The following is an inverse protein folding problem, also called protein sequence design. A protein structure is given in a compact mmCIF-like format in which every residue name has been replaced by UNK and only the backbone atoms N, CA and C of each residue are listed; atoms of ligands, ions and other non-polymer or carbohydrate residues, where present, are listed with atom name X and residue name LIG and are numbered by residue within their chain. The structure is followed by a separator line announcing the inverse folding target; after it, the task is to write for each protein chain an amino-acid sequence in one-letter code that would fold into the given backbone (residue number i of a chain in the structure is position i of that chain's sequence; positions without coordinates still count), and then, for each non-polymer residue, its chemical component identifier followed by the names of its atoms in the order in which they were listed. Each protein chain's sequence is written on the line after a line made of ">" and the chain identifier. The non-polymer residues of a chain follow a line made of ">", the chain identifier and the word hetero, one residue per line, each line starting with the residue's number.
data_IF_792928779614
#
_entry.id   IF_792928779614
#
_cell.length_a   1.000
_cell.length_b   1.000
_cell.length_c   1.000
_cell.angle_alpha   90.00
_cell.angle_beta   90.00
_cell.angle_gamma   90.00
#
_symmetry.space_group_name_H-M   'P 1'
#
loop_
_entity.id
_entity.type
_entity.pdbx_description
1 polymer ?
#
# COMPACT_ATOMS: atom_id res chain seq x y z
N UNK A 1 4.19 -6.88 86.38
CA UNK A 1 4.65 -6.34 84.89
C UNK A 1 4.90 -6.84 83.87
N UNK A 2 4.57 -6.14 83.18
CA UNK A 2 4.95 -6.17 81.70
C UNK A 2 3.35 -5.91 80.96
N UNK A 3 3.77 -5.05 80.11
CA UNK A 3 2.70 -4.44 78.88
C UNK A 3 3.12 -4.72 78.06
N UNK A 4 2.10 -5.50 76.90
CA UNK A 4 2.31 -6.41 75.54
C UNK A 4 1.27 -5.18 74.70
N UNK A 5 1.67 -4.00 74.26
CA UNK A 5 1.07 -3.12 73.43
C UNK A 5 1.59 -3.51 72.37
N UNK A 6 0.06 -3.50 71.29
CA UNK A 6 -0.17 -4.24 70.05
C UNK A 6 -0.03 -2.78 68.95
N UNK A 7 1.45 -2.51 68.54
CA UNK A 7 1.44 -1.51 67.47
C UNK A 7 0.55 -1.95 65.93
N UNK A 8 -0.48 -1.03 65.95
CA UNK A 8 -1.67 -1.24 64.34
C UNK A 8 -0.32 -0.05 63.57
N UNK A 9 0.14 -1.36 62.46
CA UNK A 9 0.92 -0.81 61.61
C UNK A 9 -0.24 -0.89 60.41
N UNK A 10 -0.21 0.88 60.14
CA UNK A 10 -0.86 1.27 59.20
C UNK A 10 0.05 1.59 57.95
N UNK A 11 0.33 0.65 56.80
CA UNK A 11 0.55 0.39 55.22
C UNK A 11 -0.35 1.91 54.96
N UNK A 12 0.11 3.06 54.82
CA UNK A 12 0.02 4.12 53.90
C UNK A 12 0.57 3.53 52.28
N UNK A 13 -0.40 2.90 51.50
CA UNK A 13 -0.44 2.31 50.16
C UNK A 13 -0.37 3.82 49.59
N UNK A 14 0.74 4.26 49.19
CA UNK A 14 0.90 5.60 48.21
C UNK A 14 1.41 5.09 46.67
N UNK A 15 0.26 5.64 46.17
CA UNK A 15 -0.41 4.72 44.87
C UNK A 15 0.70 6.04 43.87
N UNK A 16 1.39 5.28 43.14
CA UNK A 16 2.64 5.91 41.88
C UNK A 16 1.85 5.69 41.41
N UNK A 17 1.10 7.08 40.56
CA UNK A 17 -0.01 7.76 39.39
C UNK A 17 1.40 7.83 38.57
N UNK A 18 2.01 6.40 37.86
CA UNK A 18 2.57 6.88 36.80
C UNK A 18 1.81 7.56 35.62
N UNK A 19 2.10 8.61 34.99
CA UNK A 19 1.57 9.10 33.86
C UNK A 19 1.57 8.34 32.45
N UNK A 20 0.80 7.49 32.20
CA UNK A 20 0.68 6.65 30.89
C UNK A 20 1.33 7.92 29.71
N UNK A 21 2.56 8.26 29.67
CA UNK A 21 3.10 8.55 28.28
C UNK A 21 2.52 7.64 27.27
N UNK A 22 1.62 7.69 26.65
CA UNK A 22 1.31 7.01 25.45
C UNK A 22 1.40 7.58 24.25
N UNK A 23 2.64 7.99 24.01
CA UNK A 23 2.79 8.73 22.64
C UNK A 23 3.08 7.44 21.71
N UNK A 24 2.03 7.02 21.24
CA UNK A 24 2.09 6.50 19.93
C UNK A 24 2.90 7.19 19.36
N UNK A 25 4.52 6.33 19.01
CA UNK A 25 5.27 6.46 18.01
C UNK A 25 4.51 6.64 16.48
N UNK A 26 5.03 7.54 16.03
CA UNK A 26 4.45 8.31 14.79
C UNK A 26 4.97 6.54 13.71
N UNK A 27 3.69 6.49 12.68
CA UNK A 27 4.29 5.63 11.38
C UNK A 27 4.56 6.05 10.51
N UNK A 28 5.66 5.23 9.53
CA UNK A 28 6.15 5.96 8.31
C UNK A 28 5.52 4.72 7.70
N UNK A 29 5.95 4.70 6.49
CA UNK A 29 5.23 4.38 4.90
C UNK A 29 5.94 2.30 4.68
N UNK A 30 7.53 2.30 5.22
CA UNK A 30 7.70 1.21 5.16
C UNK A 30 8.50 0.45 6.37
N UNK A 31 8.40 -0.71 6.43
CA UNK A 31 9.92 -1.45 7.45
C UNK A 31 10.96 -1.89 5.89
N UNK A 32 11.67 -1.61 6.73
CA UNK A 32 13.09 -2.47 6.28
C UNK A 32 12.81 -3.64 7.37
N UNK A 33 13.01 -4.67 6.39
CA UNK A 33 13.31 -6.48 6.90
C UNK A 33 14.41 -7.03 7.03
N UNK A 34 15.24 -8.34 7.82
CA UNK A 34 16.41 -8.54 7.85
C UNK A 34 17.10 -8.79 6.50
N UNK A 35 18.46 -8.29 6.38
CA UNK A 35 19.08 -8.44 5.20
C UNK A 35 19.52 -10.05 4.47
N UNK A 36 18.94 -10.66 3.43
CA UNK A 36 19.16 -11.52 3.76
C UNK A 36 20.96 -11.79 3.09
N UNK A 37 21.35 -12.78 3.35
CA UNK A 37 23.01 -13.14 2.49
C UNK A 37 23.15 -14.32 1.71
N UNK A 38 22.49 -14.26 1.28
CA UNK A 38 21.97 -14.96 -0.59
C UNK A 38 21.37 -14.18 -1.75
N UNK A 39 21.92 -14.81 -2.47
CA UNK A 39 21.57 -14.36 -3.75
C UNK A 39 19.73 -13.86 -3.93
N UNK A 40 19.07 -13.18 -4.71
CA UNK A 40 17.88 -12.91 -4.78
C UNK A 40 16.61 -14.02 -5.22
N UNK A 41 17.57 -15.19 -6.35
CA UNK A 41 16.77 -16.54 -6.46
C UNK A 41 16.48 -17.37 -5.02
N UNK A 42 17.15 -17.33 -4.64
CA UNK A 42 17.67 -17.89 -3.64
C UNK A 42 16.84 -17.59 -2.13
N UNK A 43 16.88 -16.11 -1.87
CA UNK A 43 15.93 -15.54 -1.14
C UNK A 43 14.57 -15.06 -1.26
N UNK A 44 14.35 -14.99 -2.24
CA UNK A 44 12.76 -15.19 -3.17
C UNK A 44 11.95 -16.57 -2.45
N UNK A 45 12.53 -17.75 -3.00
CA UNK A 45 12.12 -19.03 -2.59
C UNK A 45 12.22 -19.14 -1.19
N UNK A 46 13.06 -18.54 -0.28
CA UNK A 46 12.63 -19.10 1.31
C UNK A 46 11.99 -17.91 1.96
N UNK A 47 12.12 -16.87 1.45
CA UNK A 47 10.45 -15.89 1.69
C UNK A 47 9.14 -16.12 1.54
N UNK A 48 9.10 -16.53 0.07
CA UNK A 48 8.18 -17.13 0.06
C UNK A 48 7.56 -18.63 1.19
N UNK A 49 8.14 -19.58 1.21
CA UNK A 49 7.97 -20.29 1.77
C UNK A 49 8.35 -20.24 3.56
N UNK A 50 8.52 -18.74 4.37
CA UNK A 50 8.44 -18.35 5.34
C UNK A 50 6.56 -17.71 5.81
N UNK A 51 6.64 -17.19 4.79
CA UNK A 51 5.51 -16.43 4.23
C UNK A 51 4.36 -17.48 4.36
N UNK A 52 4.35 -18.50 3.93
CA UNK A 52 2.85 -19.25 3.92
C UNK A 52 3.27 -20.11 4.86
N UNK A 53 4.22 -20.25 5.47
CA UNK A 53 4.26 -21.02 6.93
C UNK A 53 3.63 -20.12 8.26
N UNK A 54 3.97 -18.96 8.17
CA UNK A 54 3.58 -17.92 9.04
C UNK A 54 1.63 -17.47 8.64
N UNK A 55 0.91 -18.54 7.55
CA UNK A 55 0.01 -18.13 7.23
C UNK A 55 -0.68 -16.71 6.43
N UNK A 56 0.19 -16.46 5.71
CA UNK A 56 0.20 -15.51 4.18
C UNK A 56 -0.06 -16.24 3.11
N UNK A 57 -0.67 -15.86 2.56
CA UNK A 57 -1.00 -16.58 1.04
C UNK A 57 0.23 -15.39 0.12
N UNK A 58 0.90 -15.91 -0.94
CA UNK A 58 1.62 -15.23 -1.55
C UNK A 58 0.70 -14.89 -3.26
N UNK A 59 -0.01 -14.09 -3.46
CA UNK A 59 -0.97 -14.00 -4.10
C UNK A 59 -0.69 -12.91 -5.79
N UNK A 60 0.69 -12.40 -5.11
CA UNK A 60 1.36 -11.89 -6.45
C UNK A 60 2.82 -12.14 -6.61
N UNK A 61 3.48 -12.26 -7.61
CA UNK A 61 4.87 -12.46 -7.74
C UNK A 61 5.37 -11.61 -9.13
N UNK A 62 6.40 -11.03 -9.43
CA UNK A 62 6.87 -10.61 -10.57
C UNK A 62 8.15 -9.81 -10.38
N UNK A 63 8.76 -9.50 -11.21
CA UNK A 63 9.77 -8.90 -10.93
C UNK A 63 10.10 -7.62 -11.85
N UNK A 64 9.81 -6.42 -11.90
CA UNK A 64 9.25 -5.18 -12.58
C UNK A 64 10.14 -4.44 -12.85
N UNK A 65 12.12 -5.03 -12.53
CA UNK A 65 13.30 -4.20 -12.96
C UNK A 65 14.04 -5.61 -12.29
N UNK A 66 15.20 -5.69 -13.18
CA UNK A 66 15.99 -6.12 -13.00
C UNK A 66 17.21 -6.31 -11.46
N UNK A 67 16.98 -7.42 -11.07
CA UNK A 67 17.49 -7.67 -9.47
C UNK A 67 16.43 -7.25 -8.47
N UNK A 68 15.32 -6.62 -8.62
CA UNK A 68 13.88 -6.40 -7.47
C UNK A 68 12.78 -7.73 -8.06
N UNK A 69 12.38 -8.13 -6.83
CA UNK A 69 11.27 -8.88 -7.35
C UNK A 69 10.13 -8.42 -6.22
N UNK A 70 9.02 -8.28 -6.52
CA UNK A 70 7.88 -7.65 -5.85
C UNK A 70 6.84 -8.86 -5.74
N UNK A 71 6.60 -9.33 -4.10
CA UNK A 71 5.61 -10.55 -3.74
C UNK A 71 4.80 -9.47 -3.25
N UNK A 72 3.52 -9.73 -3.91
CA UNK A 72 2.08 -9.58 -2.83
C UNK A 72 1.39 -10.87 -2.40
N UNK A 73 1.25 -10.00 -1.03
CA UNK A 73 0.70 -10.87 0.31
C UNK A 73 -0.84 -10.64 0.57
N UNK A 74 -1.62 -11.55 1.13
CA UNK A 74 -3.09 -11.63 1.73
C UNK A 74 -3.03 -12.63 2.67
N UNK A 75 -3.83 -13.03 3.43
CA UNK A 75 -4.52 -13.83 4.29
C UNK A 75 -5.72 -13.60 4.82
N UNK A 76 -6.28 -14.50 5.64
CA UNK A 76 -7.63 -14.57 5.62
C UNK A 76 -8.26 -13.01 6.82
N UNK A 77 -7.49 -12.75 7.78
CA UNK A 77 -7.31 -11.59 8.81
C UNK A 77 -7.49 -10.61 8.15
N UNK A 78 -6.38 -10.07 6.60
CA UNK A 78 -6.03 -9.20 5.88
C UNK A 78 -7.86 -8.75 4.51
N UNK A 79 -8.33 -9.70 4.50
CA UNK A 79 -9.45 -9.93 3.85
C UNK A 79 -10.57 -9.52 4.21
N UNK A 80 -10.66 -10.54 6.19
CA UNK A 80 -11.72 -10.22 7.23
C UNK A 80 -11.46 -8.68 7.24
N UNK A 81 -10.94 -7.35 7.23
CA UNK A 81 -10.42 -6.43 7.05
C UNK A 81 -11.23 -5.57 5.95
N UNK A 82 -10.58 -6.26 5.09
CA UNK A 82 -11.01 -5.55 3.60
C UNK A 82 -12.52 -5.46 3.77
N UNK A 83 -13.76 -6.35 4.07
CA UNK A 83 -14.75 -6.44 3.84
C UNK A 83 -15.44 -5.36 4.91
N UNK A 84 -14.94 -4.63 5.77
CA UNK A 84 -15.41 -4.15 6.55
C UNK A 84 -16.05 -2.22 6.36
N UNK A 85 -14.74 -2.08 5.47
CA UNK A 85 -15.16 -0.82 4.86
C UNK A 85 -14.98 -0.65 3.37
N UNK A 86 -16.29 0.75 3.28
CA UNK A 86 -16.36 1.11 1.33
C UNK A 86 -15.13 0.31 0.54
N UNK A 87 -14.10 1.06 0.71
CA UNK A 87 -12.61 0.84 -0.79
C UNK A 87 -12.05 -0.18 0.39
N UNK A 88 -12.51 -1.16 1.34
CA UNK A 88 -11.51 -2.18 2.09
C UNK A 88 -10.67 -2.56 1.46
N UNK A 89 -10.74 -3.62 0.14
CA UNK A 89 -10.04 -3.73 -0.96
C UNK A 89 -8.72 -3.48 -1.69
N UNK A 90 -8.56 -1.98 -1.25
CA UNK A 90 -7.21 -1.97 -1.22
C UNK A 90 -5.73 -2.26 -0.44
N UNK A 91 -6.69 -2.83 0.98
CA UNK A 91 -6.02 -3.09 2.12
C UNK A 91 -6.12 -4.14 2.16
N UNK A 92 -6.39 -5.32 1.46
CA UNK A 92 -6.17 -6.86 1.00
C UNK A 92 -5.35 -7.38 0.66
N UNK A 93 -3.99 -6.72 -0.28
CA UNK A 93 -3.43 -7.29 -0.48
C UNK A 93 -1.80 -6.31 0.46
N UNK A 94 -0.81 -6.97 0.61
CA UNK A 94 0.50 -5.92 1.16
C UNK A 94 1.37 -6.19 -0.09
N UNK A 95 2.71 -5.67 0.04
CA UNK A 95 3.68 -5.82 -0.74
C UNK A 95 4.93 -5.96 0.13
N UNK A 96 5.87 -6.50 -1.29
CA UNK A 96 6.96 -7.40 -0.37
C UNK A 96 8.48 -6.80 -1.48
N UNK A 97 8.93 -5.81 -1.34
CA UNK A 97 10.24 -5.54 -2.04
C UNK A 97 11.02 -6.67 -1.80
N UNK A 98 12.05 -7.34 -2.59
CA UNK A 98 13.41 -8.26 -2.17
C UNK A 98 14.08 -7.52 -3.50
N UNK A 99 15.41 -6.96 -3.09
CA UNK A 99 16.12 -5.77 -4.23
C UNK A 99 17.82 -6.72 -3.33
N UNK A 100 18.45 -6.68 -4.60
CA UNK A 100 19.26 -7.63 -4.61
C UNK A 100 20.62 -6.86 -4.94
N UNK A 101 21.35 -6.46 -4.28
CA UNK A 101 22.71 -5.35 -4.43
C UNK A 101 23.99 -5.87 -3.52
N UNK A 102 24.84 -6.05 -4.27
CA UNK A 102 26.24 -6.70 -3.91
C UNK A 102 26.16 -8.01 -3.11
N UNK A 103 25.28 -8.56 -3.93
CA UNK A 103 25.44 -10.25 -4.03
C UNK A 103 24.64 -9.81 -2.31
N UNK A 104 23.79 -9.42 -2.11
CA UNK A 104 23.03 -9.29 -0.37
C UNK A 104 21.38 -8.48 -1.11
N UNK A 105 20.36 -9.26 -0.37
CA UNK A 105 18.84 -9.55 -0.95
C UNK A 105 18.27 -8.14 0.25
N UNK A 106 18.35 -7.21 0.01
CA UNK A 106 17.34 -6.04 1.14
C UNK A 106 15.77 -6.17 0.87
N UNK A 107 15.36 -6.77 1.82
CA UNK A 107 14.11 -6.83 2.37
C UNK A 107 13.13 -5.65 2.86
N UNK A 108 12.44 -4.87 1.96
CA UNK A 108 11.21 -4.17 2.30
C UNK A 108 9.86 -4.53 1.85
N UNK A 109 8.95 -3.74 2.98
CA UNK A 109 7.54 -4.12 2.76
C UNK A 109 6.87 -3.09 3.28
N UNK A 110 5.25 -2.90 3.27
CA UNK A 110 4.89 -1.90 3.31
C UNK A 110 3.93 -1.98 4.66
N UNK A 111 4.48 -0.85 5.61
CA UNK A 111 3.56 -0.85 7.02
C UNK A 111 2.33 -1.61 7.18
N UNK A 112 2.55 -2.31 7.79
CA UNK A 112 0.36 -2.62 7.72
C UNK A 112 -0.21 -1.59 8.31
N UNK A 113 -0.01 -0.98 9.48
CA UNK A 113 -0.52 -0.06 10.34
C UNK A 113 -0.42 1.41 9.41
N UNK A 114 0.76 1.44 9.09
CA UNK A 114 0.66 2.74 8.00
C UNK A 114 -0.57 2.70 7.15
N UNK A 115 -0.55 1.64 6.21
CA UNK A 115 -1.96 1.37 5.41
C UNK A 115 -2.94 1.04 5.87
N UNK A 116 -2.86 0.42 7.04
CA UNK A 116 -4.52 0.77 7.59
C UNK A 116 -4.80 2.37 7.50
N UNK A 117 -4.03 2.95 8.03
CA UNK A 117 -4.08 4.20 8.49
C UNK A 117 -4.66 4.98 7.76
N UNK A 118 -3.82 5.72 6.62
CA UNK A 118 -3.67 5.72 4.97
C UNK A 118 -5.13 5.71 4.15
N UNK A 119 -5.15 4.16 4.70
CA UNK A 119 -6.40 3.64 3.92
C UNK A 119 -7.89 3.75 4.69
N UNK A 120 -7.97 3.86 5.57
CA UNK A 120 -9.05 3.97 6.48
C UNK A 120 -9.88 2.90 6.70
N UNK A 121 -9.03 1.79 6.37
CA UNK A 121 -9.48 0.25 7.31
C UNK A 121 -9.92 -0.03 8.46
N UNK A 122 -10.91 -0.80 8.89
CA UNK A 122 -11.85 -1.07 10.38
C UNK A 122 -10.66 -0.93 10.83
N UNK A 123 -9.67 -1.62 10.76
CA UNK A 123 -8.34 -2.75 11.81
C UNK A 123 -7.63 -1.64 11.73
N UNK A 124 -6.40 -1.51 13.10
CA UNK A 124 -5.00 -0.83 13.09
C UNK A 124 -3.83 -1.89 12.07
N UNK A 125 -4.36 -3.23 11.86
CA UNK A 125 -3.58 -4.41 11.26
C UNK A 125 -2.07 -4.34 11.66
N UNK A 126 -2.02 -4.10 13.62
CA UNK A 126 -0.88 -4.54 14.31
C UNK A 126 -0.50 -5.82 14.11
N UNK A 127 -1.78 -6.97 14.50
CA UNK A 127 -1.55 -8.84 14.05
C UNK A 127 -0.95 -8.60 12.97
N UNK A 128 -0.89 -8.11 12.01
CA UNK A 128 -0.55 -8.55 10.40
C UNK A 128 1.09 -7.67 10.83
N UNK A 129 0.87 -6.41 11.74
CA UNK A 129 2.76 -6.14 11.06
C UNK A 129 3.27 -6.78 12.09
N UNK A 130 3.01 -7.22 13.45
CA UNK A 130 3.48 -8.37 14.40
C UNK A 130 3.98 -10.00 13.79
N UNK A 131 3.25 -10.42 13.20
CA UNK A 131 3.31 -11.61 12.35
C UNK A 131 4.36 -10.84 11.05
N UNK A 132 4.57 -9.87 10.46
CA UNK A 132 5.32 -10.12 9.29
C UNK A 132 6.96 -9.76 9.79
N UNK A 133 6.37 -8.87 11.23
CA UNK A 133 8.07 -8.83 11.74
C UNK A 133 8.88 -10.02 12.12
N UNK A 134 7.65 -10.99 12.73
CA UNK A 134 8.34 -12.37 13.06
C UNK A 134 8.88 -13.18 11.68
N UNK A 135 8.41 -12.83 10.57
CA UNK A 135 8.76 -13.55 9.40
C UNK A 135 9.98 -13.18 8.74
N UNK A 136 9.78 -11.56 8.52
CA UNK A 136 10.78 -11.02 7.46
C UNK A 136 11.50 -10.05 8.64
N UNK A 137 11.69 -9.95 9.59
CA UNK A 137 12.50 -8.88 10.47
C UNK A 137 11.58 -7.83 9.87
N UNK A 138 11.99 -6.62 11.15
CA UNK A 138 11.50 -5.28 11.45
C UNK A 138 12.66 -4.69 12.09
N UNK A 139 14.03 -3.87 11.14
CA UNK A 139 15.38 -3.46 11.53
C UNK A 139 14.65 -2.15 11.82
N UNK A 140 13.66 -1.58 11.19
CA UNK A 140 13.28 0.21 11.50
C UNK A 140 12.15 -0.06 10.54
N UNK A 141 11.40 1.31 10.72
CA UNK A 141 10.30 1.69 10.20
C UNK A 141 11.09 3.41 9.30
N UNK A 142 10.64 3.67 8.12
CA UNK A 142 11.15 4.20 7.08
C UNK A 142 10.37 5.28 5.98
N UNK A 143 11.02 5.83 5.48
CA UNK A 143 10.33 6.06 4.54
C UNK A 143 9.44 7.71 3.94
N UNK A 144 9.84 7.79 5.50
CA UNK A 144 8.80 9.52 5.75
C UNK A 144 8.92 10.42 7.46
N UNK A 145 9.22 11.70 7.62
CA UNK A 145 8.71 11.77 9.04
C UNK A 145 7.44 10.97 9.30
N UNK A 146 7.48 10.31 11.00
CA UNK A 146 6.58 9.64 11.77
C UNK A 146 4.88 10.20 11.78
N UNK A 147 4.06 10.02 11.31
CA UNK A 147 2.25 10.64 11.65
C UNK A 147 1.88 9.63 12.49
N UNK A 148 0.78 10.36 12.83
CA UNK A 148 -0.16 9.82 13.84
C UNK A 148 -0.99 8.91 12.57
N UNK A 149 -1.58 7.63 13.01
CA UNK A 149 -2.70 7.07 12.54
C UNK A 149 -4.01 8.28 11.75
N UNK A 150 -4.14 9.42 13.10
CA UNK A 150 -4.95 10.30 12.46
C UNK A 150 -4.60 10.96 11.27
N UNK A 151 -3.50 11.40 11.63
CA UNK A 151 -2.75 12.24 10.03
C UNK A 151 -3.20 11.41 9.00
N UNK A 152 -2.93 10.23 9.17
CA UNK A 152 -2.90 9.49 8.11
C UNK A 152 -3.98 9.05 7.17
N UNK A 153 -5.16 9.26 7.93
CA UNK A 153 -6.42 9.28 7.60
C UNK A 153 -6.89 10.76 7.15
N UNK A 154 -6.41 11.28 7.43
CA UNK A 154 -7.15 12.86 7.02
C UNK A 154 -6.38 13.20 6.04
N UNK A 155 -4.96 12.17 5.73
CA UNK A 155 -4.20 12.82 4.68
C UNK A 155 -4.73 13.47 3.42
N UNK A 156 -4.00 14.66 2.92
CA UNK A 156 -3.93 15.67 2.20
C UNK A 156 -2.66 15.74 2.01
N UNK A 157 -2.16 16.18 0.48
CA UNK A 157 -1.02 16.57 0.40
C UNK A 157 -0.79 18.27 0.62
N UNK A 158 -1.78 18.58 -0.12
CA UNK A 158 -2.19 20.05 0.22
C UNK A 158 -3.79 20.25 -0.20
N UNK A 159 -3.82 21.66 -0.02
CA UNK A 159 -4.94 21.91 0.67
C UNK A 159 -5.58 22.14 -1.38
N UNK A 160 -7.25 21.49 -1.41
CA UNK A 160 -7.56 21.53 -2.53
C UNK A 160 -7.00 20.37 -3.36
N UNK A 161 -6.01 19.44 -3.44
CA UNK A 161 -5.42 18.22 -3.61
C UNK A 161 -6.64 16.81 -3.68
N UNK A 162 -6.23 15.87 -3.74
CA UNK A 162 -6.88 14.82 -3.82
C UNK A 162 -6.33 13.94 -2.45
N UNK A 163 -7.92 13.04 -2.55
CA UNK A 163 -7.26 12.49 -0.52
C UNK A 163 -8.15 10.73 -1.21
N UNK A 164 -8.06 10.17 0.22
CA UNK A 164 -8.65 8.79 -0.30
C UNK A 164 -9.95 8.12 -0.89
N UNK A 165 -10.87 9.31 -0.47
CA UNK A 165 -12.42 9.43 -0.92
C UNK A 165 -12.25 10.08 -2.69
N UNK A 166 -10.85 10.48 -3.71
CA UNK A 166 -11.36 11.15 -4.64
C UNK A 166 -10.59 10.05 -5.71
N UNK A 167 -10.68 8.69 -5.95
CA UNK A 167 -10.30 8.07 -6.54
C UNK A 167 -10.59 8.11 -8.22
N UNK A 168 -9.52 7.89 -8.89
CA UNK A 168 -9.76 8.03 -10.45
C UNK A 168 -10.81 6.91 -11.25
N UNK A 169 -11.83 7.52 -11.89
CA UNK A 169 -12.55 6.93 -12.38
C UNK A 169 -12.25 5.73 -14.29
N UNK A 170 -12.18 4.92 -13.81
CA UNK A 170 -11.62 3.58 -14.86
C UNK A 170 -12.54 3.43 -15.51
N UNK A 171 -13.64 3.63 -15.47
CA UNK A 171 -15.01 2.93 -16.27
C UNK A 171 -16.03 2.49 -15.62
N UNK A 172 -17.53 2.40 -16.26
CA UNK A 172 -18.32 0.90 -15.53
C UNK A 172 -18.66 -0.08 -16.23
N UNK A 173 -19.37 -0.53 -16.32
CA UNK A 173 -19.65 -2.41 -16.95
C UNK A 173 -21.21 -2.51 -16.79
N UNK A 174 -21.93 -3.41 -17.14
CA UNK A 174 -22.93 -4.00 -17.41
C UNK A 174 -23.69 -4.27 -15.92
N UNK A 175 -22.65 -5.15 -14.86
CA UNK A 175 -22.67 -5.73 -13.88
C UNK A 175 -20.75 -6.30 -13.34
N UNK A 176 -21.43 -6.70 -11.97
CA UNK A 176 -19.97 -6.92 -12.03
C UNK A 176 -18.96 -8.47 -12.20
N UNK A 177 -19.88 -9.28 -12.61
CA UNK A 177 -19.03 -10.63 -13.12
C UNK A 177 -18.38 -9.91 -14.48
N UNK A 178 -19.66 -9.48 -15.39
CA UNK A 178 -18.99 -8.86 -16.95
C UNK A 178 -17.71 -7.82 -16.65
N UNK A 179 -17.80 -7.15 -15.68
CA UNK A 179 -16.65 -6.37 -15.31
C UNK A 179 -15.13 -7.35 -14.86
N UNK A 180 -15.16 -8.17 -14.32
CA UNK A 180 -13.96 -8.79 -13.74
C UNK A 180 -13.42 -9.90 -14.89
N UNK A 181 -14.98 -10.26 -15.71
CA UNK A 181 -14.31 -11.31 -16.57
C UNK A 181 -13.43 -10.32 -17.49
N UNK A 182 -14.08 -8.76 -18.01
CA UNK A 182 -13.36 -8.14 -19.18
C UNK A 182 -12.00 -7.59 -19.02
N UNK A 183 -11.73 -7.29 -17.43
CA UNK A 183 -10.88 -6.84 -16.86
C UNK A 183 -10.07 -7.92 -17.27
N UNK A 184 -10.33 -8.90 -16.29
CA UNK A 184 -9.30 -10.24 -16.31
C UNK A 184 -8.67 -10.47 -17.72
N UNK A 185 -9.74 -10.63 -18.53
CA UNK A 185 -9.01 -11.17 -19.79
C UNK A 185 -8.46 -10.19 -20.79
N UNK A 186 -8.24 -9.02 -20.14
CA UNK A 186 -7.63 -7.53 -20.93
C UNK A 186 -6.16 -7.45 -19.97
N UNK A 187 -5.50 -7.81 -19.03
CA UNK A 187 -4.56 -7.41 -18.05
C UNK A 187 -4.12 -8.62 -18.23
N UNK A 188 -4.42 -10.01 -18.64
CA UNK A 188 -3.97 -11.30 -19.28
C UNK A 188 -3.20 -11.58 -20.47
N UNK A 189 -4.11 -10.45 -21.29
CA UNK A 189 -3.55 -9.87 -22.34
C UNK A 189 -2.28 -9.41 -22.74
N UNK A 190 -1.18 -9.14 -21.79
CA UNK A 190 -0.38 -8.16 -21.23
C UNK A 190 -0.20 -6.68 -22.69
N UNK A 191 -1.33 -6.26 -23.07
CA UNK A 191 -1.34 -5.21 -24.31
C UNK A 191 -1.04 -4.11 -23.73
N UNK A 192 0.51 -3.28 -24.29
CA UNK A 192 0.96 -2.06 -24.00
C UNK A 192 1.12 -2.15 -22.72
N UNK A 193 1.80 -3.45 -22.35
CA UNK A 193 2.94 -3.39 -20.76
C UNK A 193 1.77 -3.33 -19.98
N UNK A 194 0.90 -3.48 -19.63
CA UNK A 194 0.41 -3.54 -18.81
C UNK A 194 -0.51 -4.85 -18.71
N UNK A 195 0.06 -5.81 -17.15
CA UNK A 195 -0.11 -7.09 -16.86
C UNK A 195 -0.97 -7.13 -15.50
N UNK A 196 -1.44 -8.35 -15.42
CA UNK A 196 -1.68 -8.69 -14.10
C UNK A 196 -0.72 -9.28 -13.40
N UNK A 197 -0.86 -8.66 -11.96
CA UNK A 197 0.06 -9.52 -11.04
C UNK A 197 -1.02 -10.28 -10.09
N UNK A 198 -2.12 -9.64 -9.37
CA UNK A 198 -2.69 -10.78 -8.87
C UNK A 198 -4.13 -9.61 -8.61
N UNK A 199 -5.37 -11.19 -8.47
CA UNK A 199 -6.59 -10.64 -8.08
C UNK A 199 -7.17 -10.87 -6.90
N UNK A 200 -8.03 -10.47 -6.19
CA UNK A 200 -8.65 -10.53 -5.05
C UNK A 200 -9.93 -10.32 -4.39
N UNK A 201 -10.87 -11.24 -4.69
CA UNK A 201 -12.40 -11.11 -4.67
C UNK A 201 -12.46 -11.01 -2.67
N UNK A 202 -13.14 -9.71 -2.81
CA UNK A 202 -13.38 -9.39 -1.32
C UNK A 202 -14.75 -10.39 -0.74
N UNK A 203 -14.59 -10.90 0.35
CA UNK A 203 -15.55 -11.92 1.02
C UNK A 203 -16.83 -10.94 1.28
N UNK A 204 -18.16 -11.54 0.69
CA UNK A 204 -19.15 -10.15 0.98
C UNK A 204 -19.61 -9.56 0.53
N UNK A 205 -18.67 -9.11 -0.77
CA UNK A 205 -18.99 -8.21 -1.32
C UNK A 205 -18.73 -8.49 -2.71
N UNK A 206 -19.70 -7.79 -3.74
CA UNK A 206 -18.82 -7.33 -5.15
C UNK A 206 -17.99 -6.74 -5.61
N UNK A 207 -16.81 -7.11 -4.81
CA UNK A 207 -15.44 -6.22 -4.62
C UNK A 207 -14.67 -6.97 -4.94
N UNK A 208 -13.47 -6.87 -5.95
CA UNK A 208 -12.34 -7.56 -6.12
C UNK A 208 -11.32 -6.37 -6.75
N UNK A 209 -9.67 -6.42 -6.13
CA UNK A 209 -8.76 -5.68 -6.22
C UNK A 209 -7.98 -6.27 -7.06
N UNK A 210 -7.01 -5.62 -7.85
CA UNK A 210 -6.38 -6.58 -9.02
C UNK A 210 -4.77 -5.49 -8.67
N UNK A 211 -4.02 -6.29 -8.90
CA UNK A 211 -2.76 -5.33 -8.63
C UNK A 211 -2.48 -5.58 -9.66
N UNK A 212 -1.39 -4.42 -10.27
CA UNK A 212 -1.52 -4.06 -11.91
C UNK A 212 0.25 -4.04 -12.08
N UNK A 213 0.76 -4.58 -13.04
CA UNK A 213 2.34 -4.21 -13.52
C UNK A 213 2.38 -3.32 -14.75
N UNK A 214 2.55 -2.69 -14.12
CA UNK A 214 3.31 -0.86 -14.86
C UNK A 214 4.63 -0.99 -15.67
N UNK A 215 5.44 -2.03 -15.13
CA UNK A 215 6.75 -1.96 -15.50
C UNK A 215 6.67 -1.98 -17.08
N UNK A 216 6.34 -2.86 -17.95
CA UNK A 216 6.29 -2.77 -19.21
C UNK A 216 5.96 -1.88 -20.56
N UNK A 217 5.11 -0.87 -19.19
CA UNK A 217 4.11 0.60 -20.08
C UNK A 217 5.74 1.51 -20.92
N UNK A 218 5.63 2.13 -21.95
CA UNK A 218 6.26 2.66 -22.41
C UNK A 218 6.68 4.06 -22.25
N UNK A 219 5.31 4.44 -22.20
CA UNK A 219 5.44 5.38 -21.53
C UNK A 219 6.13 6.11 -20.15
N UNK A 220 6.87 6.67 -19.96
CA UNK A 220 7.79 7.22 -18.43
C UNK A 220 7.16 7.47 -17.62
N UNK A 221 5.96 8.40 -18.04
CA UNK A 221 5.03 8.44 -16.88
C UNK A 221 3.75 8.16 -16.14
N UNK A 222 3.87 6.57 -16.88
CA UNK A 222 3.05 5.50 -16.81
C UNK A 222 3.76 4.34 -16.25
N UNK A 223 4.91 4.63 -16.29
CA UNK A 223 5.65 3.35 -16.05
C UNK A 223 6.13 3.26 -14.63
N UNK A 224 5.34 2.21 -13.95
CA UNK A 224 5.44 2.23 -12.05
C UNK A 224 7.00 1.70 -11.78
N UNK A 225 7.32 1.34 -12.47
CA UNK A 225 9.26 1.44 -11.88
C UNK A 225 10.12 3.13 -12.10
N UNK A 226 9.46 3.78 -13.10
CA UNK A 226 9.99 5.13 -13.37
C UNK A 226 9.53 6.07 -12.73
N UNK A 227 8.05 5.28 -11.87
CA UNK A 227 8.02 6.69 -11.15
C UNK A 227 8.48 6.47 -9.81
N UNK A 228 8.68 5.03 -9.69
CA UNK A 228 9.58 5.18 -8.30
C UNK A 228 10.85 5.38 -8.32
N UNK A 229 11.99 5.20 -9.27
CA UNK A 229 13.10 6.00 -9.58
C UNK A 229 13.32 6.95 -9.74
N UNK A 230 11.64 8.21 -10.11
CA UNK A 230 11.76 9.24 -9.98
C UNK A 230 11.75 9.92 -8.70
N UNK A 231 11.30 9.18 -7.96
CA UNK A 231 11.71 10.15 -6.46
C UNK A 231 11.99 9.02 -4.99
N UNK A 232 12.99 8.19 -5.76
CA UNK A 232 13.64 7.04 -4.82
C UNK A 232 14.94 7.21 -4.94
N UNK A 233 15.75 7.72 -4.32
CA UNK A 233 17.41 7.88 -4.68
C UNK A 233 17.64 7.23 -3.48
N UNK A 234 17.04 6.34 -2.19
CA UNK A 234 17.47 5.86 -1.31
C UNK A 234 17.99 4.47 -1.49
N UNK A 235 18.37 3.86 -0.64
CA UNK A 235 18.60 2.24 -0.37
C UNK A 235 18.18 1.91 1.40
N UNK A 236 17.22 0.77 1.53
CA UNK A 236 16.56 0.05 0.34
C UNK A 236 15.58 1.30 0.23
N UNK A 237 15.30 0.69 -1.26
CA UNK A 237 14.41 1.13 -2.08
C UNK A 237 13.32 0.85 -1.82
N UNK A 238 11.93 1.54 -2.08
CA UNK A 238 10.44 1.49 -1.68
C UNK A 238 9.76 0.67 -2.96
N UNK A 239 10.07 0.27 -3.83
CA UNK A 239 9.93 -1.02 -4.77
C UNK A 239 8.31 -1.87 -4.39
N UNK A 240 8.78 -1.80 -2.89
CA UNK A 240 7.02 -2.47 -2.18
C UNK A 240 5.91 -0.88 -2.70
N UNK A 241 6.01 -0.13 -2.57
CA UNK A 241 5.27 0.55 -3.67
C UNK A 241 4.17 -0.10 -4.68
N UNK A 242 4.55 -0.54 -5.76
CA UNK A 242 4.19 -1.42 -6.73
C UNK A 242 3.75 -3.02 -6.31
N UNK A 243 2.92 -3.90 -6.50
CA UNK A 243 2.22 -3.05 -7.84
C UNK A 243 0.87 -1.91 -7.65
N UNK A 244 0.58 -1.55 -8.87
CA UNK A 244 -0.41 -0.28 -8.78
C UNK A 244 -1.83 -0.97 -8.45
N UNK A 245 -2.52 -0.61 -7.55
CA UNK A 245 -3.67 -1.14 -7.10
C UNK A 245 -5.01 -0.84 -7.91
N UNK A 246 -5.86 -1.77 -8.74
CA UNK A 246 -7.43 -1.27 -9.32
C UNK A 246 -8.20 -1.85 -8.46
N UNK A 247 -9.38 -1.21 -7.96
CA UNK A 247 -10.50 -1.70 -7.29
C UNK A 247 -11.52 -1.63 -8.21
N UNK A 248 -12.52 -3.38 -8.15
CA UNK A 248 -13.80 -3.38 -9.53
C UNK A 248 -14.80 -3.49 -7.90
N UNK A 249 -15.70 -2.43 -8.06
CA UNK A 249 -16.65 -1.94 -6.55
C UNK A 249 -17.96 -2.39 -7.36
N UNK A 250 -18.58 -3.08 -7.41
CA UNK A 250 -19.78 -3.64 -7.70
C UNK A 250 -19.75 -3.51 -9.28
N UNK A 251 -19.86 -2.62 -10.18
CA UNK A 251 -19.65 -2.25 -11.82
C UNK A 251 -18.58 -1.44 -12.00
N UNK A 252 -18.15 -1.11 -10.81
CA UNK A 252 -17.34 0.36 -11.38
C UNK A 252 -15.83 0.33 -10.99
N UNK A 253 -14.81 0.51 -12.33
CA UNK A 253 -13.21 -0.11 -12.00
C UNK A 253 -12.97 1.53 -11.68
N UNK A 254 -12.11 2.03 -10.34
CA UNK A 254 -11.33 2.97 -9.60
C UNK A 254 -9.77 2.30 -9.76
N UNK A 255 -9.22 3.57 -9.92
CA UNK A 255 -7.56 3.62 -8.35
C UNK A 255 -7.69 4.39 -7.97
N UNK A 256 -6.77 4.61 -6.73
CA UNK A 256 -6.16 5.71 -5.89
C UNK A 256 -5.62 6.67 -6.82
N UNK A 257 -6.12 7.64 -6.73
CA UNK A 257 -5.10 8.97 -7.65
C UNK A 257 -3.52 9.05 -7.64
N UNK A 258 -2.98 9.05 -7.85
CA UNK A 258 -1.58 8.71 -8.25
C UNK A 258 -1.29 10.15 -7.14
N UNK A 259 -1.58 11.25 -6.95
CA UNK A 259 -1.49 12.45 -6.15
C UNK A 259 -1.48 11.85 -5.05
N UNK A 260 -2.82 11.31 -4.31
CA UNK A 260 -2.65 10.98 -3.49
C UNK A 260 -1.82 9.72 -2.93
N UNK A 261 -1.56 8.62 -3.67
CA UNK A 261 -0.98 7.53 -3.28
C UNK A 261 0.17 7.68 -3.51
N UNK A 262 0.83 8.73 -4.18
CA UNK A 262 2.32 9.02 -4.63
C UNK A 262 2.13 9.64 -3.11
N UNK A 263 1.59 10.65 -3.12
CA UNK A 263 2.18 11.67 -1.33
C UNK A 263 1.56 11.06 -0.49
N UNK A 264 1.14 9.68 -0.13
CA UNK A 264 0.94 8.90 1.20
C UNK A 264 2.35 8.22 1.34
N UNK A 265 2.71 7.57 0.54
CA UNK A 265 3.71 6.96 0.19
C UNK A 265 5.01 7.30 0.18
N UNK A 266 5.16 8.64 -0.03
CA UNK A 266 6.76 9.87 -0.47
C UNK A 266 6.35 11.00 0.32
N UNK A 267 5.85 11.27 1.22
CA UNK A 267 4.80 12.71 1.34
C UNK A 267 6.25 14.09 1.61
N UNK A 268 7.35 13.79 2.18
CA UNK A 268 8.33 14.12 2.18
C UNK A 268 8.90 14.89 1.02
N UNK A 269 8.68 14.44 -0.46
CA UNK A 269 8.57 15.29 -1.82
C UNK A 269 9.07 16.60 -1.46
N UNK A 270 9.86 17.36 -2.06
CA UNK A 270 9.63 18.34 -2.21
C UNK A 270 8.82 18.79 -3.75
N UNK A 271 8.17 20.26 -3.22
CA UNK A 271 7.14 20.35 -4.56
C UNK A 271 8.39 20.85 -6.04
N UNK A 272 9.49 21.41 -5.60
CA UNK A 272 10.50 21.83 -7.00
C UNK A 272 11.64 21.66 -7.09
N UNK A 273 12.02 21.59 -5.57
CA UNK A 273 13.42 21.39 -5.72
C UNK A 273 14.15 19.93 -5.57
N UNK A 274 15.21 19.82 -5.47
CA UNK A 274 16.03 18.59 -5.21
C UNK A 274 15.92 17.65 -6.15
N UNK A 275 16.38 16.46 -6.43
CA UNK A 275 16.85 15.35 -7.67
C UNK A 275 15.63 14.21 -7.45
N UNK A 276 14.67 14.65 -6.66
CA UNK A 276 13.30 13.64 -6.58
C UNK A 276 12.32 14.71 -5.59
N UNK A 277 11.15 14.90 -6.61
CA UNK A 277 10.21 15.99 -6.70
C UNK A 277 8.59 15.86 -7.53
N UNK A 278 7.96 16.13 -6.90
CA UNK A 278 6.42 15.78 -7.44
C UNK A 278 6.53 16.77 -8.55
N UNK A 279 7.61 17.87 -8.81
CA UNK A 279 7.18 18.14 -10.35
C UNK A 279 7.90 17.36 -10.92
N UNK A 280 8.60 16.42 -10.98
CA UNK A 280 9.02 15.10 -11.90
C UNK A 280 7.91 14.35 -12.48
N UNK A 281 6.78 14.33 -11.41
CA UNK A 281 5.70 13.50 -11.65
C UNK A 281 4.58 14.48 -12.48
N UNK A 282 4.48 15.48 -12.86
CA UNK A 282 3.62 16.26 -12.78
C UNK A 282 2.73 15.70 -14.15
N UNK A 283 3.43 15.17 -15.20
CA UNK A 283 2.63 14.49 -15.98
C UNK A 283 2.57 12.71 -15.76
N UNK A 284 2.62 12.37 -14.81
CA UNK A 284 1.91 11.00 -14.22
C UNK A 284 0.50 10.93 -13.70
N UNK A 285 -0.02 11.29 -13.06
CA UNK A 285 -1.16 10.95 -13.08
C UNK A 285 -2.14 11.04 -14.30
N UNK A 286 -2.43 12.11 -15.40
CA UNK A 286 -2.81 12.09 -16.45
C UNK A 286 -2.20 10.49 -17.40
N UNK A 287 -0.91 10.35 -17.15
CA UNK A 287 -0.61 9.16 -18.19
C UNK A 287 -1.28 7.86 -17.31
N UNK A 288 -1.29 7.98 -16.44
CA UNK A 288 -1.31 6.28 -15.75
C UNK A 288 -2.63 6.79 -15.75
N UNK A 289 -4.07 7.69 -15.51
CA UNK A 289 -5.30 7.33 -15.88
C UNK A 289 -5.45 6.74 -17.32
N UNK A 290 -4.74 7.95 -18.19
CA UNK A 290 -5.02 6.89 -19.88
C UNK A 290 -4.85 5.80 -19.91
N UNK A 291 -4.06 5.48 -19.29
CA UNK A 291 -3.59 3.93 -19.61
C UNK A 291 -3.84 2.80 -18.54
N UNK A 292 -4.75 3.41 -17.70
CA UNK A 292 -5.25 2.35 -17.03
C UNK A 292 -7.04 2.16 -17.36
N UNK A 293 -7.66 3.20 -17.71
CA UNK A 293 -8.58 3.64 -18.52
C UNK A 293 -8.59 2.70 -19.95
N UNK A 294 -7.73 2.76 -20.31
CA UNK A 294 -8.04 2.08 -21.47
C UNK A 294 -7.34 0.43 -21.24
N UNK A 295 -6.88 0.21 -20.02
CA UNK A 295 -6.40 -1.41 -20.09
C UNK A 295 -7.93 -2.07 -19.10
N UNK A 296 -8.45 -1.12 -18.67
CA UNK A 296 -9.88 -1.36 -18.20
C UNK A 296 -11.02 -1.77 -19.03
N UNK A 297 -11.13 -0.64 -19.87
CA UNK A 297 -11.58 -0.97 -21.07
C UNK A 297 -13.37 -0.52 -20.83
N UNK A 298 -13.72 0.11 -19.56
CA UNK A 298 -14.85 0.28 -18.61
C UNK A 298 -15.75 1.70 -20.09
N UNK A 299 -16.65 1.62 -19.46
CA UNK A 299 -17.36 2.66 -20.34
C UNK A 299 -17.14 4.14 -19.53
N UNK A 300 -16.56 5.01 -19.43
CA UNK A 300 -15.87 6.62 -19.17
C UNK A 300 -17.36 7.34 -18.96
N UNK A 301 -17.92 7.92 -17.95
CA UNK A 301 -18.92 8.78 -17.89
C UNK A 301 -18.28 10.18 -18.59
N UNK A 302 -18.78 10.16 -20.12
CA UNK A 302 -18.48 11.42 -20.44
C UNK A 302 -19.51 12.58 -20.19
N UNK A 303 -19.20 13.77 -19.34
CA UNK A 303 -19.58 14.59 -18.77
C UNK A 303 -19.35 15.55 -20.25
N UNK A 304 -19.98 15.35 -21.36
CA UNK A 304 -20.13 15.87 -22.35
C UNK A 304 -21.25 16.59 -21.96
N UNK A 305 -21.55 17.49 -21.63
CA UNK A 305 -22.68 18.61 -21.43
C UNK A 305 -22.48 19.09 -20.62
N UNK A 306 -21.85 20.61 -20.30
CA UNK A 306 -21.39 21.98 -19.79
C UNK A 306 -21.60 22.41 -21.26
N UNK A 307 -22.86 22.79 -21.74
CA UNK A 307 -22.88 23.97 -22.51
C UNK A 307 -22.55 25.12 -21.97
N UNK A 308 -21.70 25.99 -22.28
CA UNK A 308 -21.82 27.48 -22.10
C UNK A 308 -21.91 27.66 -23.80
N UNK A 309 -22.70 27.36 -24.21
CA UNK A 309 -23.33 28.29 -25.58
C UNK A 309 -24.60 29.76 -25.31
N UNK A 310 -23.53 30.65 -25.28
CA UNK A 310 -24.65 31.82 -25.55
C UNK A 310 -24.76 32.92 -24.11
N UNK A 311 -23.70 33.65 -23.94
CA UNK A 311 -24.13 35.08 -24.53
C UNK A 311 -22.45 35.83 -24.32
#
# INVERSE_FOLDING_TARGET
>A
MMKSARILFWVILSGMIMPSVSTAAGLQPFVEGSTISSPLADADKAVQSKLVKGGFDVVGHYSPVKNVIVLSISSPAMLKTASETPRGGYGAALSISLEEHEGKTFVTYMNPPYVAAGYRLASDNESIAKALAGILGAEKTFGAKPRTAKQLADYQYGFGMETFNDPVDLGGYPGFTTAEQKISSRLAAKKEGVGLVYKIKIPGKDQEVFGIDLSGVKDRNANGVALVDSVDSGMPHRYAFLPYEVLLNNKEAEALNLRFRMALFFPDLPMMSGDASFFKLRSSPDAIKKVLQKAMGGALVTNSDNGFGGM
#
